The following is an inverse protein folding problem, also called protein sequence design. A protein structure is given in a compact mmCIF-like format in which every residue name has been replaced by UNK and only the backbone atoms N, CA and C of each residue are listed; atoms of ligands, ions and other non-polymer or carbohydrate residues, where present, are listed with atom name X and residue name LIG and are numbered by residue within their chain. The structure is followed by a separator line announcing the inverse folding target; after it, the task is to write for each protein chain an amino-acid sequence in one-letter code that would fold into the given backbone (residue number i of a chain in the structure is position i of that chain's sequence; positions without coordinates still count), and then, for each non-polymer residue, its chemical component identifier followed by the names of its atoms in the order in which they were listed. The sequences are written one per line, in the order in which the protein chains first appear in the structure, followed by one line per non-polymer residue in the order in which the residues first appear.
data_IF_466139733332
#
_entry.id   IF_466139733332
#
_cell.length_a   1.000
_cell.length_b   1.000
_cell.length_c   1.000
_cell.angle_alpha   90.00
_cell.angle_beta   90.00
_cell.angle_gamma   90.00
#
_symmetry.space_group_name_H-M   'P 1'
#
loop_
_entity.id
_entity.type
_entity.pdbx_description
1 polymer ?
#
# COMPACT_ATOMS: atom_id res chain seq x y z
N UNK A 1 3.37 2.33 10.76
CA UNK A 1 5.00 2.35 10.47
C UNK A 1 5.53 1.39 11.69
N UNK A 2 5.77 1.65 12.85
CA UNK A 2 6.21 0.75 13.77
C UNK A 2 6.57 -1.04 13.23
N UNK A 3 5.56 -1.98 12.54
CA UNK A 3 5.59 -3.08 11.83
C UNK A 3 6.37 -3.13 10.44
N UNK A 4 6.22 -1.99 10.16
CA UNK A 4 8.06 -1.39 8.71
C UNK A 4 9.14 -1.61 9.66
N UNK A 5 9.57 -0.73 10.69
CA UNK A 5 10.95 -0.69 11.48
C UNK A 5 11.42 -1.84 11.82
N UNK A 6 10.81 -2.77 12.14
CA UNK A 6 11.48 -3.68 12.01
C UNK A 6 11.84 -5.33 11.29
N UNK A 7 11.63 -4.63 10.44
CA UNK A 7 11.73 -5.17 8.98
C UNK A 7 13.31 -4.77 8.29
N UNK A 8 14.55 -5.83 8.98
CA UNK A 8 15.71 -5.69 8.88
C UNK A 8 16.21 -4.71 7.22
N UNK A 9 15.10 -5.84 6.34
CA UNK A 9 15.18 -5.18 4.98
C UNK A 9 15.04 -3.90 4.43
N UNK A 10 14.12 -3.63 4.80
CA UNK A 10 13.95 -1.79 5.00
C UNK A 10 14.49 -1.13 5.51
N UNK A 11 15.27 -0.71 4.51
CA UNK A 11 16.58 0.41 4.98
C UNK A 11 16.04 1.92 4.87
N UNK A 12 15.30 2.50 4.60
CA UNK A 12 15.01 3.80 4.23
C UNK A 12 13.26 3.44 4.43
N UNK A 13 12.46 4.41 5.42
CA UNK A 13 11.24 4.86 4.73
C UNK A 13 10.72 6.13 4.98
N UNK A 14 10.04 6.68 3.94
CA UNK A 14 9.75 7.98 3.44
C UNK A 14 8.15 7.94 3.99
N UNK A 15 7.83 9.09 4.82
CA UNK A 15 6.47 9.44 4.64
C UNK A 15 6.25 10.76 4.23
N UNK A 16 5.45 10.51 3.05
CA UNK A 16 4.56 11.46 2.23
C UNK A 16 3.63 12.64 2.82
N UNK A 17 3.76 13.81 2.85
CA UNK A 17 2.61 14.40 3.69
C UNK A 17 2.20 15.52 3.31
N UNK A 18 0.84 15.75 3.14
CA UNK A 18 0.37 17.12 2.82
C UNK A 18 0.60 18.16 3.44
N UNK A 19 1.24 19.25 2.96
CA UNK A 19 1.59 20.76 3.85
C UNK A 19 0.67 21.27 4.84
N UNK A 20 -0.57 21.28 4.92
CA UNK A 20 -1.90 21.79 5.23
C UNK A 20 -2.10 20.21 6.58
N UNK A 21 -1.54 19.50 6.56
CA UNK A 21 -1.71 18.17 7.55
C UNK A 21 -0.40 18.47 8.52
N UNK A 22 0.41 18.74 8.04
CA UNK A 22 1.50 18.81 8.77
C UNK A 22 1.88 19.07 10.20
N UNK A 23 0.73 19.59 10.90
CA UNK A 23 0.27 19.99 12.51
C UNK A 23 -0.02 18.12 12.84
N UNK A 24 -0.92 17.64 12.31
CA UNK A 24 -0.84 16.19 12.56
C UNK A 24 0.38 15.47 12.83
N UNK A 25 1.49 15.57 12.50
CA UNK A 25 2.73 14.97 12.76
C UNK A 25 3.46 15.30 13.92
N UNK A 26 3.32 16.10 14.56
CA UNK A 26 3.74 16.42 16.07
C UNK A 26 4.13 15.27 16.82
N UNK A 27 3.09 14.38 17.01
CA UNK A 27 3.01 12.98 17.91
C UNK A 27 3.39 11.99 16.94
N UNK A 28 3.80 12.15 16.12
CA UNK A 28 4.04 10.82 15.46
C UNK A 28 5.77 10.73 15.70
N UNK A 29 6.56 9.57 16.07
CA UNK A 29 7.81 9.29 16.65
C UNK A 29 8.16 9.11 15.04
N UNK A 30 8.94 10.20 14.89
CA UNK A 30 9.97 10.37 13.24
C UNK A 30 10.99 9.76 13.62
N UNK A 31 11.78 9.26 14.52
CA UNK A 31 12.90 8.72 14.54
C UNK A 31 12.95 7.99 13.05
N UNK A 32 14.17 7.68 12.38
CA UNK A 32 14.20 6.81 11.19
C UNK A 32 13.53 6.93 10.07
N UNK A 33 12.10 8.07 10.22
CA UNK A 33 11.53 8.81 8.84
C UNK A 33 11.97 9.30 8.46
N UNK A 34 12.22 9.98 7.33
CA UNK A 34 12.23 11.20 6.35
C UNK A 34 10.62 11.54 5.96
N UNK A 35 10.60 12.92 6.17
CA UNK A 35 9.45 13.47 5.94
C UNK A 35 9.86 14.39 4.47
N UNK A 36 8.86 14.07 3.24
CA UNK A 36 8.78 14.67 2.17
C UNK A 36 7.58 15.65 2.31
N UNK A 37 7.50 16.44 2.02
CA UNK A 37 5.96 17.26 0.99
C UNK A 37 5.34 16.77 -0.39
N UNK A 38 4.57 16.22 -0.04
CA UNK A 38 3.87 16.07 -1.05
C UNK A 38 3.50 16.83 -2.27
N UNK A 39 3.23 16.43 -3.66
CA UNK A 39 2.65 17.73 -4.84
C UNK A 39 0.99 17.52 -4.58
N UNK A 40 0.64 18.07 -5.85
CA UNK A 40 -0.83 18.39 -5.90
C UNK A 40 -1.60 17.18 -6.26
N UNK A 41 -0.90 16.26 -6.16
CA UNK A 41 -1.80 15.00 -7.10
C UNK A 41 -1.01 13.78 -5.74
N UNK A 42 -1.60 12.54 -6.32
CA UNK A 42 -0.95 11.10 -5.40
C UNK A 42 0.11 11.28 -6.13
N UNK A 43 -0.26 11.09 -7.76
CA UNK A 43 1.44 10.72 -8.37
C UNK A 43 2.45 11.42 -8.48
N UNK A 44 2.22 12.50 -8.45
CA UNK A 44 3.31 13.76 -7.78
C UNK A 44 4.15 13.67 -6.38
N UNK A 45 3.26 13.10 -5.76
CA UNK A 45 3.84 13.00 -4.36
C UNK A 45 4.64 11.81 -3.85
N UNK A 46 4.00 10.67 -4.82
CA UNK A 46 4.47 9.46 -5.02
C UNK A 46 5.60 9.80 -5.52
N UNK A 47 6.37 10.35 -7.09
CA UNK A 47 7.45 11.00 -7.55
C UNK A 47 8.40 11.61 -7.30
N UNK A 48 7.87 12.61 -6.19
CA UNK A 48 8.70 13.56 -4.92
C UNK A 48 9.41 12.18 -4.12
N UNK A 49 8.81 11.74 -3.78
CA UNK A 49 9.55 10.52 -2.50
C UNK A 49 10.19 9.57 -3.38
N UNK A 50 9.54 9.17 -4.67
CA UNK A 50 10.95 8.40 -5.76
C UNK A 50 11.97 8.92 -5.75
N UNK A 51 12.22 10.15 -6.22
CA UNK A 51 13.24 10.73 -6.91
C UNK A 51 14.76 11.36 -5.34
N UNK A 52 13.51 10.96 -4.43
CA UNK A 52 14.27 11.22 -2.91
C UNK A 52 15.16 9.75 -2.94
N UNK A 53 14.61 8.24 -2.96
CA UNK A 53 15.19 7.78 -2.81
C UNK A 53 16.27 7.23 -3.42
N UNK A 54 15.84 7.58 -4.91
CA UNK A 54 16.92 7.47 -5.90
C UNK A 54 18.18 8.12 -6.10
N UNK A 55 18.75 8.84 -5.16
CA UNK A 55 19.41 9.07 -4.90
C UNK A 55 20.50 8.71 -3.21
N UNK A 56 19.72 7.75 -2.92
CA UNK A 56 20.29 6.96 -1.91
C UNK A 56 21.35 5.82 -2.72
N UNK A 57 22.25 5.53 -2.42
CA UNK A 57 23.14 4.17 -2.83
C UNK A 57 21.95 2.99 -2.34
N UNK A 58 22.98 2.16 -3.13
CA UNK A 58 22.17 0.64 -2.62
C UNK A 58 20.78 0.54 -2.41
N UNK A 59 19.66 1.18 -2.84
CA UNK A 59 18.26 0.87 -3.16
C UNK A 59 18.34 0.67 -4.39
N UNK A 60 17.49 -0.77 -4.72
CA UNK A 60 17.19 -1.39 -6.12
C UNK A 60 15.48 -1.54 -6.17
N UNK A 61 15.10 -1.54 -4.61
CA UNK A 61 13.31 -1.87 -4.76
C UNK A 61 12.77 -1.09 -4.17
N UNK A 62 11.23 -0.43 -4.69
CA UNK A 62 10.79 0.46 -2.75
C UNK A 62 9.38 -0.27 -3.17
N UNK A 63 8.91 -0.36 -1.80
CA UNK A 63 7.07 -0.65 -1.70
C UNK A 63 6.66 0.97 -1.33
N UNK A 64 5.76 1.08 -1.85
CA UNK A 64 4.74 1.64 -2.47
C UNK A 64 3.34 1.57 -1.78
N UNK A 65 3.14 2.66 -0.26
CA UNK A 65 1.74 1.81 0.33
C UNK A 65 1.25 3.22 0.73
N UNK A 66 -0.24 2.86 0.97
CA UNK A 66 -1.23 4.02 0.80
C UNK A 66 -1.32 3.79 2.45
N UNK A 67 -1.14 5.38 3.15
CA UNK A 67 -1.58 5.34 4.96
C UNK A 67 -2.54 5.29 5.23
N UNK A 68 -3.67 5.05 4.54
CA UNK A 68 -5.32 4.45 4.65
C UNK A 68 -5.34 2.98 4.70
N UNK A 69 -4.39 2.15 4.58
CA UNK A 69 -4.39 0.96 5.02
C UNK A 69 -3.42 0.54 5.69
N UNK A 70 -3.90 0.90 7.47
CA UNK A 70 -3.17 0.64 8.43
C UNK A 70 -2.90 -0.85 8.61
N UNK A 71 -3.42 -1.40 8.43
CA UNK A 71 -3.73 -2.87 9.18
C UNK A 71 -3.74 -3.86 8.41
N UNK A 72 -2.22 -3.83 7.41
CA UNK A 72 -1.08 -4.94 7.21
C UNK A 72 -0.82 -5.89 8.40
N UNK A 73 -0.50 -7.04 7.50
CA UNK A 73 0.34 -8.24 8.71
C UNK A 73 1.80 -7.42 8.34
N UNK A 74 3.07 -8.33 9.34
CA UNK A 74 4.09 -8.47 9.18
C UNK A 74 4.21 -9.93 7.52
N UNK A 75 3.78 -10.66 8.11
CA UNK A 75 3.11 -11.78 6.97
C UNK A 75 3.48 -11.43 5.65
N UNK A 76 2.35 -10.26 4.99
CA UNK A 76 2.27 -9.95 3.62
C UNK A 76 3.53 -9.06 3.09
N UNK A 77 4.07 -8.26 4.20
CA UNK A 77 5.39 -7.45 3.74
C UNK A 77 6.27 -8.75 3.47
N UNK A 78 6.77 -9.99 4.00
CA UNK A 78 7.64 -11.17 4.22
C UNK A 78 7.21 -11.84 3.13
N UNK A 79 5.94 -12.20 2.49
CA UNK A 79 5.60 -12.27 1.27
C UNK A 79 6.05 -11.55 -0.23
N UNK A 80 5.58 -10.22 0.23
CA UNK A 80 6.12 -9.18 -0.65
C UNK A 80 7.29 -9.51 -1.08
N UNK A 81 8.72 -9.17 0.25
CA UNK A 81 9.87 -9.58 0.15
C UNK A 81 10.66 -10.38 -0.66
N UNK A 82 10.09 -11.85 -0.25
CA UNK A 82 10.42 -12.86 -0.82
C UNK A 82 10.14 -13.10 -2.22
N UNK A 83 9.27 -12.96 -2.89
CA UNK A 83 8.50 -12.90 -4.26
C UNK A 83 9.26 -11.73 -4.69
N UNK A 84 9.56 -10.46 -4.60
CA UNK A 84 10.56 -9.78 -4.75
C UNK A 84 12.06 -9.81 -5.43
N UNK A 85 12.65 -11.07 -5.09
CA UNK A 85 13.85 -11.59 -5.31
C UNK A 85 14.00 -11.88 -6.90
N UNK A 86 12.90 -12.51 -7.46
CA UNK A 86 12.95 -13.07 -8.39
C UNK A 86 11.76 -12.33 -9.81
N UNK A 87 11.25 -11.36 -8.89
CA UNK A 87 10.39 -10.74 -9.63
C UNK A 87 10.26 -9.24 -9.74
N UNK A 88 10.05 -8.12 -10.61
CA UNK A 88 10.23 -6.74 -10.78
C UNK A 88 9.36 -6.11 -9.96
N UNK A 89 8.23 -7.10 -9.89
CA UNK A 89 7.11 -5.78 -9.50
C UNK A 89 6.35 -6.99 -8.64
N UNK A 90 5.50 -7.05 -7.62
CA UNK A 90 4.65 -7.78 -6.61
C UNK A 90 3.51 -7.47 -6.54
N UNK A 91 2.53 -7.87 -6.23
CA UNK A 91 1.49 -7.54 -6.42
C UNK A 91 0.18 -7.60 -5.52
N UNK A 92 0.13 -7.20 -4.05
CA UNK A 92 -0.78 -8.11 -3.49
C UNK A 92 -2.66 -7.86 -4.11
N UNK A 93 -3.01 -8.89 -4.32
CA UNK A 93 -4.62 -8.83 -4.73
C UNK A 93 -5.54 -9.72 -3.98
N UNK A 94 -6.88 -9.11 -4.02
CA UNK A 94 -8.08 -9.91 -3.72
C UNK A 94 -8.83 -10.36 -4.46
N UNK A 95 -9.79 -11.81 -4.76
CA UNK A 95 -10.61 -12.04 -5.33
C UNK A 95 -11.80 -10.99 -5.34
N UNK A 96 -12.64 -10.92 -5.87
CA UNK A 96 -14.01 -10.47 -6.34
C UNK A 96 -15.04 -11.58 -5.74
N UNK A 97 -16.03 -11.34 -4.71
CA UNK A 97 -16.39 -12.46 -4.08
C UNK A 97 -18.00 -11.69 -4.41
N UNK A 98 -18.51 -10.98 -4.71
CA UNK A 98 -19.47 -10.35 -4.99
C UNK A 98 -19.98 -10.10 -6.50
N UNK A 99 -21.21 -10.09 -7.01
CA UNK A 99 -21.47 -10.15 -8.63
C UNK A 99 -20.70 -8.87 -9.03
N UNK A 100 -20.26 -8.59 -10.02
CA UNK A 100 -19.65 -7.88 -10.99
C UNK A 100 -20.60 -7.11 -12.04
N UNK A 101 -20.93 -5.62 -11.74
CA UNK A 101 -22.07 -5.54 -13.09
C UNK A 101 -20.76 -3.88 -13.68
N UNK A 102 -21.34 -4.15 -14.88
CA UNK A 102 -20.63 -2.90 -15.42
C UNK A 102 -21.48 -1.96 -15.50
N UNK A 103 -21.92 -0.85 -15.40
CA UNK A 103 -22.69 0.29 -15.96
C UNK A 103 -22.53 1.09 -17.38
N UNK A 104 -22.93 0.74 -18.50
CA UNK A 104 -23.03 1.30 -19.81
C UNK A 104 -23.21 2.96 -19.90
N UNK A 105 -23.43 3.87 -20.75
CA UNK A 105 -23.45 4.81 -20.72
C UNK A 105 -24.84 5.32 -21.27
N UNK A 106 -26.07 3.60 -21.36
CA UNK A 106 -27.51 3.85 -21.30
C UNK A 106 -28.08 3.81 -20.06
N UNK A 107 -26.84 3.79 -19.21
CA UNK A 107 -27.56 3.16 -17.46
C UNK A 107 -27.86 1.45 -17.41
N UNK A 108 -27.51 1.43 -18.12
CA UNK A 108 -28.10 -0.37 -18.43
C UNK A 108 -26.56 -1.01 -18.11
N UNK A 109 -26.97 -2.54 -16.73
CA UNK A 109 -26.44 -3.09 -16.09
C UNK A 109 -25.89 -4.55 -16.64
N UNK A 110 -24.60 -4.42 -17.48
CA UNK A 110 -23.94 -6.26 -17.77
C UNK A 110 -23.03 -6.65 -16.66
N UNK A 111 -23.51 -7.88 -16.56
CA UNK A 111 -22.60 -9.32 -15.56
C UNK A 111 -21.48 -8.94 -16.43
N UNK A 112 -20.29 -9.10 -15.38
CA UNK A 112 -19.01 -9.12 -15.73
C UNK A 112 -19.00 -10.81 -14.96
N UNK A 113 -18.01 -11.20 -16.12
CA UNK A 113 -17.35 -12.77 -15.16
C UNK A 113 -15.74 -12.18 -14.01
N UNK A 114 -16.48 -12.23 -12.82
CA UNK A 114 -15.86 -12.01 -11.79
C UNK A 114 -14.48 -12.38 -11.78
N UNK A 115 -14.51 -13.40 -11.95
CA UNK A 115 -12.85 -14.17 -11.77
C UNK A 115 -11.80 -13.92 -12.73
N UNK A 116 -12.37 -12.66 -13.93
CA UNK A 116 -11.16 -11.89 -14.46
C UNK A 116 -10.89 -10.86 -13.62
N UNK A 117 -11.54 -10.21 -12.52
CA UNK A 117 -11.28 -9.14 -11.75
C UNK A 117 -10.54 -8.86 -10.59
N UNK A 118 -9.58 -8.49 -10.00
CA UNK A 118 -9.45 -8.70 -8.92
C UNK A 118 -9.28 -6.98 -8.11
N UNK A 119 -9.21 -7.10 -6.57
CA UNK A 119 -8.97 -5.44 -5.97
C UNK A 119 -7.50 -5.65 -6.17
N UNK A 120 -6.60 -4.66 -6.06
CA UNK A 120 -5.40 -4.59 -5.66
C UNK A 120 -5.47 -3.80 -4.43
N UNK A 121 -4.20 -4.37 -3.65
CA UNK A 121 -3.95 -3.79 -2.22
C UNK A 121 -2.67 -3.19 -2.35
N UNK A 122 -1.97 -2.40 -1.34
CA UNK A 122 -0.56 -1.90 -0.72
C UNK A 122 -0.07 -2.20 0.46
N UNK A 123 0.48 -3.16 0.41
CA UNK A 123 2.13 -2.53 0.02
C UNK A 123 1.96 -2.89 -1.55
N UNK A 124 2.82 -2.27 -2.46
CA UNK A 124 2.94 -2.69 -3.90
C UNK A 124 4.47 -2.75 -3.76
N UNK A 125 5.00 -4.04 -4.57
CA UNK A 125 6.76 -4.06 -5.18
C UNK A 125 7.38 -3.46 -6.13
N UNK A 126 8.10 -2.81 -6.12
CA UNK A 126 8.68 -1.87 -7.48
C UNK A 126 10.04 -2.64 -7.84
N UNK A 127 10.77 -2.01 -8.79
CA UNK A 127 11.91 -1.57 -9.22
C UNK A 127 12.18 -0.23 -9.19
N UNK A 128 12.84 0.52 -8.10
CA UNK A 128 13.11 1.88 -7.80
C UNK A 128 13.17 2.58 -9.33
N UNK A 129 14.19 2.20 -10.16
CA UNK A 129 14.96 2.97 -11.37
C UNK A 129 13.56 2.90 -12.39
N UNK A 130 12.50 1.61 -12.71
CA UNK A 130 11.97 1.41 -13.65
C UNK A 130 10.44 1.92 -13.12
N UNK A 131 9.93 2.33 -11.95
CA UNK A 131 8.84 2.94 -11.46
C UNK A 131 9.06 4.68 -11.37
N UNK A 132 10.39 5.03 -11.27
CA UNK A 132 10.38 6.07 -10.96
C UNK A 132 10.48 6.97 -12.40
N UNK A 133 11.15 6.08 -13.82
CA UNK A 133 11.19 6.21 -15.23
C UNK A 133 9.33 6.64 -15.52
N UNK A 134 8.58 5.56 -15.12
CA UNK A 134 7.38 5.71 -15.59
C UNK A 134 6.32 6.06 -14.57
N UNK A 135 6.82 6.88 -14.27
CA UNK A 135 5.96 8.07 -13.28
C UNK A 135 6.47 10.03 -14.15
N UNK A 136 7.45 9.87 -14.33
CA UNK A 136 8.61 10.92 -15.34
C UNK A 136 7.80 10.71 -16.55
N UNK A 137 7.43 9.67 -17.68
CA UNK A 137 7.21 9.97 -19.16
C UNK A 137 5.59 9.92 -18.35
N UNK A 138 4.60 9.80 -17.96
CA UNK A 138 2.99 9.33 -17.98
C UNK A 138 2.60 10.73 -16.38
N UNK A 139 3.39 11.45 -16.73
CA UNK A 139 3.36 12.39 -15.67
C UNK A 139 1.70 13.22 -15.35
N UNK A 140 1.21 13.26 -17.10
CA UNK A 140 -0.57 13.76 -17.27
C UNK A 140 -1.75 12.68 -17.31
N UNK A 141 -0.97 11.79 -16.85
CA UNK A 141 -2.45 10.44 -16.83
C UNK A 141 -2.97 10.39 -15.55
N UNK A 142 -4.31 11.03 -15.45
CA UNK A 142 -5.37 10.15 -14.15
C UNK A 142 -4.65 8.60 -13.92
N UNK A 143 -4.61 8.34 -12.71
CA UNK A 143 -4.44 6.76 -12.46
C UNK A 143 -4.62 6.64 -11.14
N UNK A 144 -5.64 5.69 -10.84
CA UNK A 144 -5.58 4.89 -9.41
C UNK A 144 -4.63 4.22 -8.83
N UNK A 145 -3.74 4.00 -9.09
CA UNK A 145 -2.46 3.19 -8.64
C UNK A 145 -0.94 3.21 -9.80
N UNK A 146 -0.23 3.50 -8.76
CA UNK A 146 1.20 3.08 -9.70
C UNK A 146 1.04 1.45 -10.35
N UNK A 147 0.17 0.65 -9.82
CA UNK A 147 0.68 -0.45 -10.75
C UNK A 147 0.08 -0.25 -12.03
N UNK A 148 -0.81 0.63 -12.53
CA UNK A 148 -1.33 1.38 -14.22
C UNK A 148 -0.56 1.18 -14.56
N UNK A 149 1.02 1.65 -14.38
CA UNK A 149 2.38 2.17 -14.88
C UNK A 149 2.59 1.59 -15.55
N UNK A 150 2.60 -0.24 -15.09
CA UNK A 150 3.19 -1.43 -15.50
C UNK A 150 2.01 -2.08 -15.74
N UNK A 151 1.18 -2.18 -15.94
CA UNK A 151 0.00 -3.15 -17.27
C UNK A 151 0.65 -4.20 -18.14
N UNK A 152 1.40 -3.47 -18.97
CA UNK A 152 1.79 -4.07 -19.91
C UNK A 152 3.30 -4.61 -20.19
N UNK A 153 3.62 -4.96 -18.71
CA UNK A 153 5.10 -5.81 -18.44
C UNK A 153 4.30 -7.30 -17.92
N UNK A 154 5.10 -8.13 -18.37
CA UNK A 154 5.33 -9.60 -18.28
C UNK A 154 6.39 -9.88 -17.50
N UNK A 155 6.44 -9.07 -16.31
CA UNK A 155 7.08 -9.30 -15.06
C UNK A 155 6.18 -8.92 -13.51
N UNK A 156 5.43 -9.18 -13.74
CA UNK A 156 4.26 -8.67 -12.59
C UNK A 156 4.05 -10.25 -11.92
N UNK A 157 4.43 -10.47 -10.45
CA UNK A 157 3.69 -11.55 -9.77
C UNK A 157 2.50 -10.88 -8.99
N UNK A 158 1.35 -11.19 -9.09
CA UNK A 158 0.10 -11.45 -7.87
C UNK A 158 0.72 -12.39 -7.36
N UNK A 159 0.14 -11.88 -5.78
CA UNK A 159 0.15 -13.06 -4.67
C UNK A 159 -1.40 -12.56 -3.47
N UNK A 160 -1.59 -13.35 -3.07
CA UNK A 160 -2.84 -13.12 -2.37
C UNK A 160 -2.51 -12.32 -1.08
N UNK A 161 -3.84 -11.00 -1.66
CA UNK A 161 -3.48 -9.85 -0.20
C UNK A 161 -4.20 -10.63 1.21
N UNK A 162 -4.83 -9.69 1.77
CA UNK A 162 -5.26 -9.47 3.46
C UNK A 162 -6.83 -8.59 2.93
N UNK A 163 -7.88 -9.81 3.78
CA UNK A 163 -8.90 -9.09 3.61
C UNK A 163 -8.91 -8.23 4.48
N UNK A 164 -8.52 -8.31 5.83
CA UNK A 164 -7.99 -6.98 6.87
C UNK A 164 -7.29 -5.96 6.06
N UNK A 165 -6.34 -6.15 5.34
CA UNK A 165 -5.69 -4.96 5.05
C UNK A 165 -7.00 -3.90 3.87
N UNK A 166 -7.87 -3.55 4.42
CA UNK A 166 -8.66 -2.61 3.47
C UNK A 166 -8.40 -1.24 3.93
N UNK A 167 -9.03 -0.90 2.39
CA UNK A 167 -8.46 0.87 2.65
C UNK A 167 -9.59 1.48 3.69
N UNK A 168 -9.04 2.50 4.53
CA UNK A 168 -9.88 3.43 5.17
C UNK A 168 -10.73 4.55 4.22
N UNK A 169 -11.75 4.55 4.18
CA UNK A 169 -12.32 5.55 2.90
C UNK A 169 -13.34 6.57 3.69
N UNK A 170 -13.51 6.08 4.65
CA UNK A 170 -14.80 6.35 5.04
C UNK A 170 -15.01 6.13 7.21
N UNK A 171 -16.21 6.74 7.54
CA UNK A 171 -15.77 6.80 8.78
C UNK A 171 -16.66 5.64 9.29
N UNK A 172 -16.71 4.75 8.45
CA UNK A 172 -17.36 3.33 9.28
C UNK A 172 -15.94 2.58 8.80
N UNK A 173 -15.22 2.52 7.81
CA UNK A 173 -14.02 1.61 7.99
C UNK A 173 -13.20 2.25 9.01
N UNK A 174 -13.27 3.36 9.37
CA UNK A 174 -12.52 3.78 10.58
C UNK A 174 -13.18 3.14 11.67
N UNK A 175 -14.30 2.94 12.12
CA UNK A 175 -14.91 2.18 13.37
C UNK A 175 -14.51 0.68 13.13
N UNK A 176 -14.66 0.51 11.64
CA UNK A 176 -14.23 -0.78 11.93
C UNK A 176 -12.99 -1.67 12.23
N UNK A 177 -11.69 -0.58 11.45
CA UNK A 177 -10.33 -0.45 12.41
C UNK A 177 -10.54 -0.49 14.18
N UNK A 178 -10.88 0.50 14.57
CA UNK A 178 -10.82 0.57 15.67
C UNK A 178 -11.39 -0.28 16.65
N UNK A 179 -12.95 -0.93 16.24
CA UNK A 179 -13.36 -2.38 16.81
C UNK A 179 -12.29 -3.76 16.78
N UNK A 180 -11.60 -3.83 15.75
CA UNK A 180 -10.38 -4.95 15.55
C UNK A 180 -9.34 -4.57 16.32
N UNK A 181 -8.84 -3.62 16.35
CA UNK A 181 -7.63 -2.80 17.37
C UNK A 181 -7.98 -3.79 18.66
N UNK A 182 -9.05 -2.92 19.16
CA UNK A 182 -9.56 -3.18 20.55
C UNK A 182 -10.10 -4.62 21.04
N UNK A 183 -10.50 -5.54 20.21
CA UNK A 183 -11.36 -6.77 20.14
C UNK A 183 -10.21 -8.02 20.51
N UNK A 184 -9.02 -7.35 20.89
CA UNK A 184 -7.92 -8.74 20.94
C UNK A 184 -8.28 -9.09 22.83
N UNK A 185 -8.76 -9.80 23.17
CA UNK A 185 -9.05 -10.29 23.87
C UNK A 185 -7.68 -10.59 24.97
N UNK A 186 -7.47 -9.33 26.03
CA UNK A 186 -6.68 -9.84 27.29
C UNK A 186 -6.45 -10.88 27.87
N UNK A 187 -5.97 -11.75 28.43
CA UNK A 187 -6.24 -13.27 29.30
C UNK A 187 -5.58 -12.52 30.35
N UNK A 188 -6.17 -13.07 31.14
CA UNK A 188 -5.31 -12.52 33.08
C UNK A 188 -5.50 -14.25 33.11
N UNK A 189 -4.18 -14.52 33.61
CA UNK A 189 -3.99 -15.91 34.46
C UNK A 189 -3.93 -15.82 36.02
N UNK A 190 -4.74 -16.33 36.95
CA UNK A 190 -5.17 -16.50 38.16
C UNK A 190 -5.09 -17.65 38.34
N UNK A 191 -3.68 -17.49 39.64
CA UNK A 191 -3.49 -19.26 40.32
C UNK A 191 -4.20 -18.69 41.66
N UNK A 192 -5.31 -19.39 42.14
CA UNK A 192 -5.85 -19.92 43.61
C UNK A 192 -4.48 -20.67 43.54
N UNK A 193 -3.81 -20.68 45.38
CA UNK A 193 -3.09 -21.55 46.25
C UNK A 193 -4.24 -21.96 47.46
N UNK A 194 -4.32 -22.95 47.36
CA UNK A 194 -4.98 -23.22 48.87
C UNK A 194 -3.91 -23.82 49.64
#
# INVERSE_FOLDING_TARGET
ISKIKEIKKIKEIVLVYNKKHKKYLKDVNLQNLKLIEGGGTRQESTCNALNYLRKKKNLSKVLIHDAARPNFSRQLIKNILTNSRVNRTVIPVLKLQDALKEKNHKNKFLSLKRNNYFLTQTPQCYNLDEILQLHNEKKNKYRDDDFSLIETSNKVKFISGEKKNFKITDKEDFNLLIKNLISEPKFGIGFDVH
#
